data_IF_495518712213
#
_entry.id   IF_495518712213
#
_cell.length_a   1.000
_cell.length_b   1.000
_cell.length_c   1.000
_cell.angle_alpha   90.00
_cell.angle_beta   90.00
_cell.angle_gamma   90.00
#
_symmetry.space_group_name_H-M   'P 1'
#
loop_
_entity.id
_entity.type
_entity.pdbx_description
1 polymer ?
#
# COMPACT_ATOMS: atom_id res chain seq x y z
N UNK A 1 5.59 -11.55 10.33
CA UNK A 1 5.05 -11.56 8.69
C UNK A 1 4.21 -10.68 8.45
N UNK A 2 3.83 -10.20 7.17
CA UNK A 2 3.36 -9.22 6.75
C UNK A 2 2.18 -9.25 6.01
N UNK A 3 0.76 -8.86 6.01
CA UNK A 3 -0.07 -9.19 4.99
C UNK A 3 -0.20 -7.95 4.37
N UNK A 4 -0.79 -8.12 2.81
CA UNK A 4 -1.23 -7.01 2.06
C UNK A 4 -2.79 -7.11 1.48
N UNK A 5 -3.39 -6.48 1.76
CA UNK A 5 -5.21 -5.91 1.10
C UNK A 5 -5.11 -5.37 0.13
N UNK A 6 -5.41 -6.18 -1.22
CA UNK A 6 -5.86 -5.97 -2.38
C UNK A 6 -7.11 -5.35 -2.63
N UNK A 7 -7.57 -4.74 -3.61
CA UNK A 7 -9.24 -4.47 -3.71
C UNK A 7 -8.75 -3.37 -4.44
N UNK A 8 -10.25 -2.47 -5.00
CA UNK A 8 -10.61 -1.23 -5.55
C UNK A 8 -11.07 -0.62 -4.50
N UNK A 9 -11.14 0.76 -4.65
CA UNK A 9 -11.66 2.16 -3.63
C UNK A 9 -12.80 1.69 -2.90
N UNK A 10 -13.35 1.36 -1.85
CA UNK A 10 -14.24 1.72 -1.17
C UNK A 10 -14.57 0.15 -1.07
N UNK A 11 -13.68 -0.81 -1.61
CA UNK A 11 -13.98 -2.02 -0.96
C UNK A 11 -14.26 -2.71 0.60
N UNK A 12 -13.89 -1.27 1.45
CA UNK A 12 -13.65 -1.98 2.98
C UNK A 12 -12.08 -2.08 3.46
N UNK A 13 -11.19 -2.28 2.35
CA UNK A 13 -9.54 -2.42 2.74
C UNK A 13 -9.39 -1.81 4.16
N UNK A 14 -9.44 -0.78 4.35
CA UNK A 14 -8.75 0.15 5.46
C UNK A 14 -9.59 -0.22 6.64
N UNK A 15 -11.10 -0.81 6.74
CA UNK A 15 -11.64 -1.39 7.94
C UNK A 15 -11.48 -2.64 8.23
N UNK A 16 -11.31 -3.67 7.11
CA UNK A 16 -10.63 -4.78 7.67
C UNK A 16 -9.41 -4.61 8.23
N UNK A 17 -8.75 -4.25 7.16
CA UNK A 17 -6.86 -4.01 7.52
C UNK A 17 -6.84 -3.38 9.21
N UNK A 18 -7.25 -2.97 9.68
CA UNK A 18 -7.57 -2.54 10.57
C UNK A 18 -7.84 -3.23 12.14
N UNK A 19 -9.14 -3.84 11.69
CA UNK A 19 -9.63 -4.82 12.71
C UNK A 19 -8.46 -6.40 12.81
N UNK A 20 -7.84 -6.33 11.54
CA UNK A 20 -6.96 -7.62 11.14
C UNK A 20 -5.42 -7.35 12.03
N UNK A 21 -4.72 -6.01 11.90
CA UNK A 21 -4.09 -5.31 12.56
C UNK A 21 -3.86 -5.72 13.96
N UNK A 22 -5.44 -5.07 14.52
CA UNK A 22 -5.37 -5.00 15.82
C UNK A 22 -5.63 -6.50 16.71
N UNK A 23 -6.76 -7.42 15.76
CA UNK A 23 -6.30 -8.83 16.25
C UNK A 23 -5.34 -9.54 16.23
N UNK A 24 -4.10 -9.18 15.57
CA UNK A 24 -2.64 -9.72 15.28
C UNK A 24 -1.81 -9.43 16.68
N UNK A 25 -2.13 -7.96 16.81
CA UNK A 25 -1.17 -6.99 17.48
C UNK A 25 -0.04 -6.60 16.63
N UNK A 26 -0.53 -5.69 14.86
CA UNK A 26 0.38 -5.39 14.05
C UNK A 26 0.05 -4.09 14.50
N UNK A 27 1.05 -3.53 12.96
CA UNK A 27 1.13 -2.48 12.64
C UNK A 27 -0.17 -2.08 11.55
N UNK A 28 -0.92 -1.18 11.49
CA UNK A 28 -1.89 -1.20 10.38
C UNK A 28 -1.07 0.14 9.14
N UNK A 29 -1.08 -0.31 8.24
CA UNK A 29 -0.29 1.16 6.88
C UNK A 29 -1.51 1.05 5.87
N UNK A 30 -1.97 2.46 5.67
CA UNK A 30 -2.18 2.66 4.25
C UNK A 30 -0.95 2.82 3.70
N UNK A 31 -0.77 2.36 2.20
CA UNK A 31 -0.06 3.05 1.59
C UNK A 31 0.01 4.63 0.90
N UNK A 32 -0.91 4.68 0.17
CA UNK A 32 -1.43 6.14 0.35
C UNK A 32 -0.39 7.21 0.93
N UNK A 33 -1.62 6.56 2.41
CA UNK A 33 -1.11 7.72 3.56
C UNK A 33 0.60 7.90 3.91
N UNK A 34 1.20 6.66 3.83
CA UNK A 34 1.87 6.04 3.71
C UNK A 34 3.10 7.10 3.20
N UNK A 35 2.70 7.21 1.50
CA UNK A 35 3.26 8.20 1.22
C UNK A 35 3.22 9.52 1.10
N UNK A 36 2.08 10.10 1.04
CA UNK A 36 1.32 11.37 1.35
C UNK A 36 2.79 11.82 2.82
N UNK A 37 2.79 10.82 3.86
CA UNK A 37 3.56 11.95 5.16
C UNK A 37 4.72 11.58 4.91
N UNK A 38 5.57 10.89 3.53
CA UNK A 38 6.57 10.65 3.43
C UNK A 38 7.54 11.94 2.51
N UNK A 39 6.34 12.26 2.22
CA UNK A 39 6.44 13.69 1.00
C UNK A 39 6.20 14.58 1.04
N UNK A 40 4.96 15.16 2.32
CA UNK A 40 4.72 15.82 2.43
C UNK A 40 3.47 16.45 1.47
N UNK A 41 3.05 16.26 1.05
CA UNK A 41 1.98 15.98 -0.03
C UNK A 41 0.80 15.05 -0.36
N UNK A 42 0.02 15.55 -1.08
CA UNK A 42 -1.50 14.42 -1.13
C UNK A 42 -1.16 13.86 -2.67
N UNK A 43 -1.89 12.57 -2.53
CA UNK A 43 -1.63 11.98 -3.74
C UNK A 43 -2.44 13.01 -4.79
N UNK A 44 -3.41 13.05 -4.54
CA UNK A 44 -3.81 14.07 -5.90
C UNK A 44 -2.80 14.92 -6.15
N UNK A 45 -2.26 15.82 -5.16
CA UNK A 45 -1.41 16.54 -5.82
C UNK A 45 -0.09 16.03 -6.33
N UNK A 46 0.19 14.84 -6.11
CA UNK A 46 1.10 14.58 -6.95
C UNK A 46 0.91 14.11 -8.46
N UNK A 47 -0.17 13.26 -8.73
CA UNK A 47 -1.06 12.92 -9.81
C UNK A 47 -1.24 14.26 -10.68
N UNK A 48 -1.27 15.43 -10.64
CA UNK A 48 -1.82 16.99 -10.92
C UNK A 48 -0.58 17.06 -11.37
N UNK A 49 0.57 17.27 -10.67
CA UNK A 49 1.83 18.19 -10.70
C UNK A 49 2.54 17.21 -11.60
N UNK A 50 2.85 15.71 -11.63
CA UNK A 50 3.88 15.45 -11.88
C UNK A 50 3.49 14.04 -12.60
N UNK A 51 1.93 13.85 -12.90
CA UNK A 51 1.40 12.88 -13.48
C UNK A 51 1.30 11.26 -12.99
N UNK A 52 0.85 10.58 -13.43
CA UNK A 52 0.21 8.98 -13.00
C UNK A 52 1.41 8.21 -13.43
N UNK A 53 2.18 8.17 -14.13
CA UNK A 53 3.39 7.54 -14.27
C UNK A 53 4.42 7.76 -12.75
N UNK A 54 4.26 8.94 -12.79
CA UNK A 54 5.48 9.63 -11.40
C UNK A 54 5.34 8.59 -10.11
N UNK A 55 4.01 8.64 -10.22
CA UNK A 55 3.13 8.51 -8.65
C UNK A 55 3.34 6.93 -8.96
N UNK A 56 3.36 6.13 -10.21
CA UNK A 56 3.49 4.53 -10.17
C UNK A 56 4.97 4.35 -9.76
N UNK A 57 5.62 4.90 -10.27
CA UNK A 57 7.17 4.66 -9.51
C UNK A 57 7.28 4.98 -8.32
N UNK A 58 6.62 6.04 -7.81
CA UNK A 58 6.84 6.38 -6.24
C UNK A 58 6.40 5.22 -5.37
N UNK A 59 5.00 4.89 -6.03
CA UNK A 59 4.28 3.81 -5.15
C UNK A 59 4.83 2.60 -4.97
N UNK A 60 5.55 2.16 -6.12
CA UNK A 60 6.27 1.02 -6.24
C UNK A 60 7.42 1.21 -5.15
N UNK A 61 8.27 1.94 -5.11
CA UNK A 61 9.22 2.38 -4.16
C UNK A 61 9.34 2.53 -2.98
N UNK A 62 7.89 2.87 -2.37
CA UNK A 62 7.09 3.23 -0.89
C UNK A 62 6.83 1.46 -0.54
N UNK A 63 6.06 1.03 -2.16
CA UNK A 63 5.69 -0.21 -1.52
C UNK A 63 7.06 -1.27 -0.60
N UNK A 64 7.82 -1.13 -1.49
CA UNK A 64 9.00 -2.13 -1.43
C UNK A 64 9.41 -1.68 0.25
N UNK A 65 9.53 -0.27 0.62
CA UNK A 65 10.36 0.02 2.26
C UNK A 65 8.77 -0.16 2.95
N UNK A 66 7.32 -0.51 2.65
CA UNK A 66 6.25 -0.92 3.53
C UNK A 66 6.52 -2.51 4.00
N UNK A 67 6.42 -2.85 2.72
CA UNK A 67 6.86 -4.83 3.16
C UNK A 67 8.36 -4.93 3.64
N UNK A 68 9.56 -3.94 3.98
CA UNK A 68 10.52 -4.63 5.28
C UNK A 68 9.83 -4.16 6.56
N UNK A 69 8.62 -3.40 7.06
CA UNK A 69 8.13 -2.88 7.86
C UNK A 69 7.54 -4.50 8.48
N UNK A 70 8.28 -5.05 9.54
CA UNK A 70 7.89 -6.67 9.99
C UNK A 70 6.50 -6.32 11.10
N UNK A 71 5.73 -7.69 10.50
CA UNK A 71 4.49 -7.41 11.61
C UNK A 71 3.42 -6.05 11.27
N UNK A 72 3.02 -6.16 10.42
CA UNK A 72 2.22 -5.17 8.93
C UNK A 72 1.24 -5.83 8.69
N UNK A 73 0.10 -5.36 8.73
CA UNK A 73 -1.48 -5.11 7.92
C UNK A 73 -1.09 -3.82 6.92
N UNK A 74 -0.65 -4.26 5.66
CA UNK A 74 -0.71 -3.00 4.66
C UNK A 74 -1.95 -2.90 3.27
N UNK A 75 -2.68 -2.06 3.60
CA UNK A 75 -3.54 -1.91 2.90
C UNK A 75 -3.08 -1.12 1.33
N UNK A 76 -3.62 -1.84 0.30
CA UNK A 76 -2.70 -1.25 -0.95
C UNK A 76 -3.95 -0.36 -1.60
N UNK A 77 -3.30 0.71 -2.33
CA UNK A 77 -3.95 1.14 -3.80
C UNK A 77 -4.51 0.29 -4.94
N UNK A 78 -5.80 0.69 -5.79
CA UNK A 78 -6.48 -0.57 -6.26
C UNK A 78 -5.84 -0.43 -8.03
N UNK A 79 -4.90 0.06 -7.94
CA UNK A 79 -3.81 0.63 -8.88
C UNK A 79 -2.41 -0.14 -8.48
N UNK A 80 -2.37 -0.29 -7.33
CA UNK A 80 -0.70 -0.58 -6.82
C UNK A 80 -0.42 -1.80 -7.55
N UNK A 81 -0.95 -3.29 -7.61
CA UNK A 81 -1.17 -4.22 -8.39
C UNK A 81 -0.75 -4.49 -9.40
N UNK A 82 -1.13 -3.57 -10.17
CA UNK A 82 -1.49 -3.40 -11.40
C UNK A 82 -0.22 -2.60 -12.39
N UNK A 83 0.90 -2.03 -11.50
CA UNK A 83 2.28 -1.67 -12.15
C UNK A 83 3.15 -1.97 -11.76
N UNK A 84 4.14 -2.14 -12.93
CA UNK A 84 5.34 -2.68 -12.88
C UNK A 84 5.31 -4.03 -12.15
N UNK A 85 6.00 -4.76 -11.56
CA UNK A 85 5.98 -5.83 -10.83
C UNK A 85 5.47 -5.89 -9.43
N UNK A 86 4.70 -5.34 -9.07
CA UNK A 86 4.14 -5.04 -7.96
C UNK A 86 3.72 -6.14 -6.99
N UNK A 87 2.58 -6.72 -8.27
CA UNK A 87 2.17 -7.70 -8.05
C UNK A 87 2.84 -9.05 -7.24
N UNK A 88 4.35 -8.94 -7.99
CA UNK A 88 5.40 -10.05 -7.79
C UNK A 88 6.05 -10.27 -6.61
N UNK A 89 6.29 -8.62 -6.41
CA UNK A 89 7.12 -8.38 -5.31
C UNK A 89 5.90 -8.61 -4.13
N UNK A 90 4.86 -8.24 -4.07
CA UNK A 90 3.37 -8.19 -3.05
C UNK A 90 3.69 -9.73 -2.94
N UNK A 91 3.69 -10.77 -3.93
CA UNK A 91 3.80 -12.73 -3.68
C UNK A 91 4.88 -12.80 -3.06
N UNK A 92 6.06 -12.39 -3.47
CA UNK A 92 7.19 -12.92 -2.62
C UNK A 92 7.49 -13.02 -1.39
N UNK A 93 6.59 -11.16 -0.94
CA UNK A 93 7.11 -10.70 0.50
C UNK A 93 6.01 -11.24 1.60
N UNK A 94 5.18 -10.70 0.56
CA UNK A 94 3.68 -10.63 1.99
C UNK A 94 2.86 -11.71 1.59
N UNK A 95 1.54 -12.17 2.68
CA UNK A 95 0.50 -13.10 2.52
C UNK A 95 -0.41 -12.13 1.68
N UNK A 96 -1.02 -11.94 0.43
CA UNK A 96 -2.06 -11.07 -0.02
C UNK A 96 -3.28 -11.76 -0.05
N UNK A 97 -4.38 -10.77 0.44
CA UNK A 97 -5.58 -11.03 0.78
C UNK A 97 -6.43 -9.92 -0.44
N UNK A 98 -7.20 -10.81 -1.55
CA UNK A 98 -8.04 -9.80 -2.34
C UNK A 98 -9.77 -9.98 -1.63
#
# INVERSE_FOLDING_TARGET
>A
MIYTILGFMGSGKTTIGKQLAKKLNYNFIDLDQYIEKALNTSVSSIFSDKGEPYFRDIETSYLKKALELKNSVISLGGGTPCFNNNMDIINVHSKSIF
#
